data_IF_484876029879
#
_entry.id   IF_484876029879
#
_cell.length_a   1.000
_cell.length_b   1.000
_cell.length_c   1.000
_cell.angle_alpha   90.00
_cell.angle_beta   90.00
_cell.angle_gamma   90.00
#
_symmetry.space_group_name_H-M   'P 1'
#
loop_
_entity.id
_entity.type
_entity.pdbx_description
1 polymer ?
#
# COMPACT_ATOMS: atom_id res chain seq x y z
N UNK A 1 -15.78 22.12 12.68
CA UNK A 1 -15.57 22.19 12.70
C UNK A 1 -15.14 20.31 12.37
N UNK A 2 -15.32 20.24 12.23
CA UNK A 2 -14.47 19.57 11.92
C UNK A 2 -14.68 18.34 11.07
N UNK A 3 -15.99 18.27 10.41
CA UNK A 3 -16.43 16.93 10.00
C UNK A 3 -15.24 16.30 9.12
N UNK A 4 -14.04 16.70 8.44
CA UNK A 4 -13.36 16.15 8.20
C UNK A 4 -12.91 14.82 8.55
N UNK A 5 -13.17 14.91 9.79
CA UNK A 5 -12.43 13.80 11.13
C UNK A 5 -13.03 12.42 10.48
N UNK A 6 -14.67 12.55 9.71
CA UNK A 6 -15.47 11.34 9.98
C UNK A 6 -14.86 10.79 7.92
N UNK A 7 -14.41 11.67 7.41
CA UNK A 7 -13.70 11.11 6.39
C UNK A 7 -13.28 9.74 6.13
N UNK A 8 -13.79 8.91 5.96
CA UNK A 8 -12.52 7.36 5.59
C UNK A 8 -11.45 7.32 4.64
N UNK A 9 -10.49 7.11 5.26
CA UNK A 9 -9.48 7.10 3.92
C UNK A 9 -9.63 6.16 2.92
N UNK A 10 -9.58 6.37 1.41
CA UNK A 10 -9.54 5.32 0.68
C UNK A 10 -8.35 4.74 0.28
N UNK A 11 -7.89 3.21 0.62
CA UNK A 11 -6.52 2.96 0.43
C UNK A 11 -6.61 2.03 -0.04
N UNK A 12 -5.14 1.72 -1.37
CA UNK A 12 -4.90 0.78 -2.33
C UNK A 12 -4.07 0.02 -1.66
N UNK A 13 -4.09 -1.36 -1.76
CA UNK A 13 -3.63 -2.37 -0.94
C UNK A 13 -2.52 -3.25 -2.81
N UNK A 14 -1.73 -3.02 -2.80
CA UNK A 14 -0.88 -4.08 -3.81
C UNK A 14 0.15 -5.31 -3.25
N UNK A 15 -0.36 -6.28 -3.54
CA UNK A 15 0.88 -7.59 -3.54
C UNK A 15 -0.50 -7.85 -2.15
N UNK A 16 -1.03 -9.30 -2.67
CA UNK A 16 -1.89 -10.17 -1.78
C UNK A 16 -1.40 -11.58 -1.41
N UNK A 17 -0.16 -11.69 -0.82
CA UNK A 17 0.51 -12.75 -0.68
C UNK A 17 0.17 -13.33 1.12
N UNK A 18 0.54 -14.14 1.33
CA UNK A 18 0.11 -14.46 2.71
C UNK A 18 -0.25 -13.54 4.11
N UNK A 19 1.06 -12.72 4.29
CA UNK A 19 0.82 -11.38 4.92
C UNK A 19 -0.14 -10.29 4.50
N UNK A 20 -0.02 -9.99 2.88
CA UNK A 20 -0.82 -8.86 2.72
C UNK A 20 -2.28 -9.06 2.52
N UNK A 21 -2.83 -10.32 2.50
CA UNK A 21 -3.88 -10.46 2.59
C UNK A 21 -4.75 -10.56 4.25
N UNK A 22 -3.83 -10.58 5.28
CA UNK A 22 -4.67 -10.68 6.46
C UNK A 22 -4.41 -9.01 6.68
N UNK A 23 -2.72 -8.58 6.06
CA UNK A 23 -3.18 -6.73 6.21
C UNK A 23 -4.02 -6.17 5.85
N UNK A 24 -4.82 -6.81 4.14
CA UNK A 24 -5.66 -6.09 3.92
C UNK A 24 -6.85 -6.33 4.27
N UNK A 25 -7.09 -7.09 4.11
CA UNK A 25 -8.24 -7.95 5.44
C UNK A 25 -8.34 -7.09 6.76
N UNK A 26 -7.30 -6.89 7.38
CA UNK A 26 -8.19 -5.88 8.40
C UNK A 26 -8.35 -4.58 8.19
N UNK A 27 -7.55 -3.71 7.08
CA UNK A 27 -7.70 -2.69 6.73
C UNK A 27 -9.55 -2.93 6.54
N UNK A 28 -10.03 -3.41 5.41
CA UNK A 28 -11.46 -3.95 5.11
C UNK A 28 -12.63 -4.06 6.12
N UNK A 29 -11.95 -4.28 7.31
CA UNK A 29 -12.66 -5.18 8.41
C UNK A 29 -12.77 -3.90 9.21
N UNK A 30 -11.94 -2.67 8.90
CA UNK A 30 -12.10 -1.55 9.54
C UNK A 30 -12.86 -0.57 9.45
N UNK A 31 -13.51 -0.54 7.88
CA UNK A 31 -14.48 0.05 7.29
C UNK A 31 -13.71 0.89 6.49
N UNK A 32 -12.77 0.80 5.90
CA UNK A 32 -12.15 1.70 4.82
C UNK A 32 -12.61 1.36 3.66
N UNK A 33 -12.63 1.98 2.87
CA UNK A 33 -13.16 1.57 1.00
C UNK A 33 -11.58 1.09 0.51
N UNK A 34 -11.46 -0.17 0.06
CA UNK A 34 -9.87 -0.39 -0.06
C UNK A 34 -10.14 -0.91 -1.54
N UNK A 35 -9.41 -0.64 -2.50
CA UNK A 35 -8.79 -1.37 -3.75
C UNK A 35 -7.99 -2.04 -4.09
N UNK A 36 -7.38 -3.07 -4.55
CA UNK A 36 -6.65 -4.09 -4.26
C UNK A 36 -6.24 -4.31 -6.13
N UNK A 37 -4.72 -5.23 -6.10
CA UNK A 37 -4.38 -5.48 -7.03
C UNK A 37 -3.27 -6.58 -6.66
N UNK A 38 -2.94 -7.96 -7.22
CA UNK A 38 -2.26 -8.61 -7.21
C UNK A 38 -1.81 -9.30 -8.58
N UNK A 39 -0.72 -9.84 -8.81
CA UNK A 39 -0.41 -10.66 -9.80
C UNK A 39 -0.85 -11.73 -10.34
N UNK A 40 -1.84 -12.53 -9.56
CA UNK A 40 -2.83 -13.46 -9.49
C UNK A 40 -3.75 -12.85 -8.68
N UNK A 41 -4.98 -12.74 -9.97
CA UNK A 41 -6.26 -12.39 -9.17
C UNK A 41 -7.02 -13.56 -7.81
N UNK A 42 -7.21 -14.50 -8.21
CA UNK A 42 -7.67 -15.29 -7.48
C UNK A 42 -7.26 -15.23 -5.90
N UNK A 43 -5.98 -14.89 -5.09
CA UNK A 43 -5.56 -13.93 -4.05
C UNK A 43 -6.53 -13.24 -3.42
N UNK A 44 -7.46 -12.41 -4.77
CA UNK A 44 -7.91 -11.32 -4.27
C UNK A 44 -9.09 -11.70 -3.73
N UNK A 45 -9.92 -12.91 -4.07
CA UNK A 45 -11.23 -13.17 -4.26
C UNK A 45 -12.03 -13.17 -3.01
N UNK A 46 -11.46 -13.34 -1.87
CA UNK A 46 -12.03 -13.68 -0.52
C UNK A 46 -12.33 -11.95 0.27
N UNK A 47 -11.15 -11.28 0.01
CA UNK A 47 -11.48 -9.54 0.29
C UNK A 47 -12.39 -9.20 -0.63
N UNK A 48 -12.52 -9.57 -2.40
CA UNK A 48 -13.65 -9.07 -2.74
C UNK A 48 -14.87 -9.22 -2.32
N UNK A 49 -15.12 -10.66 -2.42
CA UNK A 49 -16.32 -11.25 -1.35
C UNK A 49 -16.69 -10.91 -0.44
N UNK A 50 -15.69 -9.95 -0.02
CA UNK A 50 -16.25 -9.02 1.36
C UNK A 50 -16.23 -7.54 0.93
N UNK A 51 -16.66 -7.02 0.23
CA UNK A 51 -16.39 -5.45 -0.38
C UNK A 51 -15.77 -4.94 -1.16
N UNK A 52 -14.06 -5.69 -0.98
CA UNK A 52 -12.96 -4.86 -1.80
C UNK A 52 -12.97 -4.81 -3.23
N UNK A 53 -12.63 -3.12 -4.26
CA UNK A 53 -12.75 -3.14 -5.48
C UNK A 53 -11.57 -3.91 -5.91
N UNK A 54 -11.49 -4.93 -6.74
CA UNK A 54 -10.29 -5.39 -7.92
C UNK A 54 -9.87 -4.54 -8.68
N UNK A 55 -8.76 -4.07 -8.88
CA UNK A 55 -7.75 -3.70 -10.07
C UNK A 55 -7.10 -4.19 -11.32
N UNK A 56 -7.34 -3.88 -12.12
CA UNK A 56 -6.41 -4.81 -13.23
C UNK A 56 -4.80 -4.39 -13.33
N UNK A 57 -4.73 -2.78 -12.68
CA UNK A 57 -2.99 -2.82 -12.70
C UNK A 57 -2.56 -1.28 -11.16
N UNK A 58 -1.82 -1.68 -11.28
CA UNK A 58 -1.28 -0.89 -10.01
C UNK A 58 -1.62 0.74 -10.55
N UNK A 59 -1.60 1.09 -11.73
CA UNK A 59 -1.97 2.24 -11.94
C UNK A 59 -3.57 2.62 -11.73
N UNK A 60 -4.55 1.70 -11.97
CA UNK A 60 -6.03 1.93 -11.17
C UNK A 60 -6.16 2.33 -10.27
N UNK A 61 -5.31 1.40 -9.17
CA UNK A 61 -5.28 1.60 -7.22
C UNK A 61 -5.13 2.77 -6.88
N UNK A 62 -3.90 3.21 -7.66
CA UNK A 62 -3.03 4.49 -7.59
C UNK A 62 -4.19 5.80 -7.82
N UNK A 63 -4.69 5.85 -8.61
CA UNK A 63 -5.90 6.60 -9.28
C UNK A 63 -7.26 6.37 -8.45
N UNK A 64 -7.34 5.69 -7.49
CA UNK A 64 -8.44 5.42 -6.68
C UNK A 64 -8.06 5.92 -5.23
N UNK A 65 -7.09 5.94 -4.92
CA UNK A 65 -6.93 5.71 -3.45
C UNK A 65 -6.13 7.05 -2.85
N UNK A 66 -6.39 7.35 -1.62
CA UNK A 66 -5.60 8.68 -0.84
C UNK A 66 -4.45 8.27 -0.03
N UNK A 67 -4.36 6.85 -0.07
CA UNK A 67 -3.14 5.96 0.97
C UNK A 67 -2.74 4.58 -0.05
N UNK A 68 -1.52 4.42 -0.74
CA UNK A 68 -1.31 2.89 -1.45
C UNK A 68 -0.29 2.52 -0.63
N UNK A 69 -0.71 1.01 -0.29
CA UNK A 69 0.40 0.38 0.78
C UNK A 69 0.86 -0.87 -0.31
N UNK A 70 2.25 -0.99 -0.66
CA UNK A 70 2.43 -2.21 -1.51
C UNK A 70 3.41 -3.35 -0.28
N UNK A 71 3.06 -4.31 -0.76
CA UNK A 71 3.60 -5.76 0.22
C UNK A 71 3.73 -6.42 -1.18
N UNK A 72 5.06 -6.72 -1.81
CA UNK A 72 5.39 -7.49 -2.60
C UNK A 72 6.08 -8.31 -2.30
N UNK A 73 6.68 -9.14 -3.72
CA UNK A 73 7.75 -10.23 -3.08
C UNK A 73 9.54 -9.64 -2.75
N UNK A 74 9.51 -8.85 -3.47
CA UNK A 74 11.40 -8.56 -3.79
C UNK A 74 11.44 -7.16 -4.02
N UNK A 75 12.55 -6.63 -3.91
CA UNK A 75 12.91 -5.13 -4.51
C UNK A 75 12.64 -4.61 -5.84
N UNK A 76 13.01 -5.69 -6.75
CA UNK A 76 12.42 -5.15 -8.07
C UNK A 76 10.85 -5.22 -8.78
N UNK A 77 10.31 -6.44 -7.94
CA UNK A 77 8.58 -6.07 -7.27
C UNK A 77 8.39 -4.57 -7.18
N UNK A 78 8.73 -4.23 -5.73
CA UNK A 78 8.62 -2.64 -5.22
C UNK A 78 8.83 -1.90 -6.95
N UNK A 79 10.17 -1.83 -7.39
CA UNK A 79 10.48 -0.87 -8.08
C UNK A 79 9.93 -0.92 -9.37
N UNK A 80 8.90 -1.92 -9.82
CA UNK A 80 8.30 -1.89 -11.05
C UNK A 80 6.69 -1.71 -10.72
N UNK A 81 6.72 -1.35 -9.82
CA UNK A 81 5.32 -1.24 -9.14
C UNK A 81 5.30 0.27 -9.19
N UNK A 82 6.05 0.81 -8.54
CA UNK A 82 6.20 1.95 -7.98
C UNK A 82 6.33 2.82 -8.91
N UNK A 83 7.46 2.59 -9.99
CA UNK A 83 7.92 3.50 -11.16
C UNK A 83 7.92 3.35 -12.18
N UNK A 84 7.27 2.19 -12.70
CA UNK A 84 6.70 2.22 -14.08
C UNK A 84 5.78 2.99 -15.12
N UNK A 85 5.13 2.91 -15.62
CA UNK A 85 4.17 3.44 -16.55
C UNK A 85 3.03 3.61 -15.77
N UNK A 86 2.88 2.02 -15.72
CA UNK A 86 1.44 1.71 -14.88
C UNK A 86 1.39 1.77 -12.88
N UNK A 87 3.13 2.10 -13.41
CA UNK A 87 3.68 2.13 -11.15
C UNK A 87 2.17 3.86 -10.57
N UNK A 88 2.38 3.15 -9.19
CA UNK A 88 1.63 3.95 -8.35
C UNK A 88 2.02 5.57 -8.54
N UNK A 89 3.40 6.07 -8.79
CA UNK A 89 3.77 7.17 -8.73
C UNK A 89 3.39 8.05 -9.63
N UNK A 90 3.47 7.55 -10.84
CA UNK A 90 2.71 8.18 -12.22
C UNK A 90 1.30 8.33 -12.24
N UNK A 91 0.43 7.30 -11.64
CA UNK A 91 -1.16 7.85 -12.01
C UNK A 91 -1.85 7.99 -10.37
N UNK A 92 -1.44 8.02 -9.32
CA UNK A 92 -1.90 8.79 -8.15
C UNK A 92 -1.94 10.34 -8.22
N UNK A 93 -2.60 10.65 -7.33
CA UNK A 93 -2.56 11.93 -7.09
C UNK A 93 -2.27 12.50 -5.37
N UNK A 94 -1.34 13.67 -5.24
CA UNK A 94 -1.12 14.23 -3.98
C UNK A 94 -1.58 12.95 -2.89
N UNK A 95 -0.68 11.73 -3.33
CA UNK A 95 -1.39 10.50 -2.12
C UNK A 95 0.03 9.71 -1.34
N UNK A 96 -0.34 9.39 -0.14
CA UNK A 96 0.54 9.16 0.57
C UNK A 96 0.94 7.57 0.32
N UNK A 97 2.14 7.53 0.01
CA UNK A 97 2.75 6.02 -0.68
C UNK A 97 3.45 5.34 0.31
N UNK A 98 2.91 3.96 0.94
CA UNK A 98 3.84 3.32 1.83
C UNK A 98 4.13 1.83 1.40
N UNK A 99 5.29 1.68 1.35
CA UNK A 99 5.99 0.33 1.18
C UNK A 99 6.51 -0.04 2.81
N UNK A 100 5.62 -1.46 2.46
CA UNK A 100 5.93 -2.12 3.78
C UNK A 100 6.44 -3.76 3.44
N UNK A 101 7.10 -3.77 1.85
CA UNK A 101 8.26 -4.81 1.85
C UNK A 101 9.07 -4.63 2.51
N UNK A 102 9.91 -5.71 3.03
CA UNK A 102 11.45 -5.58 3.29
C UNK A 102 12.11 -5.53 2.17
N UNK A 103 12.79 -4.66 1.78
CA UNK A 103 13.42 -4.52 0.19
C UNK A 103 15.01 -3.37 1.14
N UNK A 104 15.74 -2.61 0.20
CA UNK A 104 17.18 -2.06 0.62
C UNK A 104 16.98 -1.03 0.60
N UNK A 105 17.70 -0.60 1.68
CA UNK A 105 17.74 1.13 2.21
C UNK A 105 17.69 1.98 0.99
N UNK A 106 18.88 2.17 -0.25
CA UNK A 106 19.11 2.58 -1.43
C UNK A 106 17.90 2.43 -2.12
N UNK A 107 16.97 1.86 -2.46
CA UNK A 107 15.90 1.59 -2.95
C UNK A 107 14.29 2.65 -2.71
N UNK A 108 14.62 2.30 -0.78
CA UNK A 108 13.93 2.91 -0.18
C UNK A 108 14.43 4.57 -0.27
N UNK A 109 15.63 4.90 -0.86
CA UNK A 109 15.79 6.69 -0.66
C UNK A 109 15.28 6.87 -2.19
N UNK A 110 15.16 5.92 -3.17
CA UNK A 110 15.14 6.19 -4.71
C UNK A 110 13.88 6.82 -4.90
N UNK A 111 12.47 5.35 -4.06
CA UNK A 111 11.52 5.46 -3.99
C UNK A 111 11.17 6.97 -3.37
N UNK A 112 11.60 7.72 -2.12
CA UNK A 112 10.83 8.46 -2.07
C UNK A 112 10.76 9.73 -2.67
N UNK A 113 12.88 9.63 -3.32
CA UNK A 113 12.80 11.00 -4.04
C UNK A 113 11.80 10.70 -5.27
N UNK A 114 11.47 9.91 -5.64
CA UNK A 114 10.60 10.03 -7.23
C UNK A 114 9.03 10.33 -6.56
N UNK A 115 8.99 9.91 -5.58
CA UNK A 115 7.54 9.90 -4.78
C UNK A 115 7.49 11.72 -5.19
N UNK A 116 8.23 12.23 -4.48
CA UNK A 116 8.60 13.48 -3.91
C UNK A 116 8.10 14.57 -5.36
N UNK A 117 8.80 14.22 -6.40
CA UNK A 117 9.16 14.52 -7.54
C UNK A 117 7.90 14.75 -7.93
N UNK A 118 7.00 13.89 -8.20
CA UNK A 118 5.08 13.46 -8.52
C UNK A 118 4.24 13.92 -7.91
N UNK A 119 4.66 14.72 -6.46
CA UNK A 119 4.01 15.40 -5.89
C UNK A 119 3.42 14.71 -4.21
N UNK A 120 3.93 13.45 -4.42
CA UNK A 120 3.72 12.18 -3.22
C UNK A 120 4.43 12.61 -2.26
N UNK A 121 3.75 11.85 -1.09
CA UNK A 121 4.71 11.19 0.36
C UNK A 121 5.20 10.15 0.43
N UNK A 122 5.82 9.68 0.84
CA UNK A 122 6.57 8.12 0.93
C UNK A 122 7.16 8.16 2.20
N UNK A 123 6.51 6.76 2.82
CA UNK A 123 7.29 5.74 3.69
C UNK A 123 7.65 4.54 3.96
N UNK A 124 8.77 4.60 3.88
CA UNK A 124 9.28 2.95 3.89
C UNK A 124 8.97 2.07 5.21
N UNK A 125 7.92 1.11 5.48
CA UNK A 125 7.37 0.77 6.57
C UNK A 125 7.75 -0.83 7.20
N UNK A 126 8.65 -1.30 6.54
CA UNK A 126 9.26 -2.62 6.42
C UNK A 126 8.52 -3.24 8.05
N UNK A 127 8.00 -4.69 7.92
CA UNK A 127 7.28 -5.41 9.23
C UNK A 127 8.16 -6.54 9.85
N UNK A 128 7.85 -7.05 10.80
CA UNK A 128 8.36 -8.08 11.71
C UNK A 128 7.18 -8.81 12.18
N UNK A 129 6.82 -10.20 11.99
CA UNK A 129 5.80 -11.06 12.80
C UNK A 129 5.87 -11.86 12.33
N UNK A 130 5.96 -11.83 10.94
CA UNK A 130 5.41 -12.98 9.48
C UNK A 130 3.90 -13.15 9.56
N UNK A 131 3.36 -14.27 8.93
CA UNK A 131 2.30 -14.41 8.51
C UNK A 131 0.98 -14.52 9.42
N UNK A 132 1.96 -15.18 10.93
CA UNK A 132 1.11 -15.35 12.02
C UNK A 132 0.72 -13.71 13.11
N UNK A 133 1.76 -13.25 12.73
CA UNK A 133 1.75 -11.28 12.87
C UNK A 133 0.71 -10.90 12.57
N UNK A 134 0.63 -10.91 10.68
CA UNK A 134 0.03 -10.67 10.49
C UNK A 134 -1.59 -11.30 10.06
N UNK A 135 -2.18 -12.09 10.49
CA UNK A 135 -3.13 -12.95 10.47
C UNK A 135 -4.11 -11.93 12.42
N UNK A 136 -3.15 -11.83 13.30
CA UNK A 136 -3.26 -11.66 15.08
C UNK A 136 -3.42 -10.25 14.88
N UNK A 137 -2.77 -9.33 14.00
CA UNK A 137 -3.08 -7.97 13.90
C UNK A 137 -1.67 -7.72 14.84
N UNK A 138 -0.54 -7.92 14.45
CA UNK A 138 0.47 -8.18 15.83
C UNK A 138 1.84 -7.63 15.22
N UNK A 139 1.72 -7.24 13.90
CA UNK A 139 2.79 -7.09 13.18
C UNK A 139 3.93 -5.88 14.09
N UNK A 140 5.05 -5.61 14.15
CA UNK A 140 5.74 -4.52 14.38
C UNK A 140 6.07 -3.77 12.92
N UNK A 141 6.17 -2.49 12.86
CA UNK A 141 5.99 -1.82 11.77
C UNK A 141 7.22 -0.73 12.25
N UNK A 142 8.22 -0.76 11.03
CA UNK A 142 9.67 0.19 11.44
C UNK A 142 9.12 1.08 10.66
N UNK A 143 8.87 2.76 10.97
CA UNK A 143 8.30 3.69 9.80
C UNK A 143 9.77 4.29 9.51
N UNK A 144 9.85 4.76 8.24
CA UNK A 144 11.43 5.46 7.58
C UNK A 144 10.59 6.64 7.02
N UNK A 145 11.04 7.76 6.63
CA UNK A 145 10.41 8.60 6.17
C UNK A 145 10.52 9.92 6.47
N UNK A 146 9.41 10.60 5.68
CA UNK A 146 9.36 12.42 6.31
C UNK A 146 8.54 12.30 7.60
N UNK A 147 8.98 12.50 9.07
CA UNK A 147 7.94 12.95 10.03
C UNK A 147 6.38 13.57 9.57
N UNK A 148 6.27 14.34 9.00
CA UNK A 148 5.31 15.02 8.50
C UNK A 148 4.21 14.09 7.84
N UNK A 149 4.89 12.94 7.00
CA UNK A 149 3.51 11.78 6.08
C UNK A 149 3.50 11.05 7.22
N UNK A 150 4.29 10.76 8.33
CA UNK A 150 3.91 9.45 9.44
C UNK A 150 2.92 9.72 9.94
N UNK A 151 2.59 11.22 10.02
CA UNK A 151 1.07 12.30 11.15
C UNK A 151 0.56 12.09 10.50
#
# INVERSE_FOLDING_TARGET
MNTTSNTTARIGFIGLGIMGQSMAGHLLAAGHPLALYNRSREKAQALVDKGAQWCDTPAQVAAQSDIVITMVGYPSDVEQVWLGSEGIIANARNALLIDMTTSSPELAVRLAAEAEKGGHHALDAPVSGGDVGAREAKLSIMVGGDPAAYQ
#
